data_IF_662997722396
#
_entry.id   IF_662997722396
#
_cell.length_a   1.000
_cell.length_b   1.000
_cell.length_c   1.000
_cell.angle_alpha   90.00
_cell.angle_beta   90.00
_cell.angle_gamma   90.00
#
_symmetry.space_group_name_H-M   'P 1'
#
loop_
_entity.id
_entity.type
_entity.pdbx_description
1 polymer ?
#
# COMPACT_ATOMS: atom_id res chain seq x y z
N UNK A 1 -0.36 0.79 3.96
CA UNK A 1 -1.36 1.84 4.25
C UNK A 1 -1.99 2.25 2.71
N UNK A 2 -3.05 1.96 1.96
CA UNK A 2 -3.62 2.64 1.06
C UNK A 2 -4.21 3.94 1.05
N UNK A 3 -4.13 4.74 0.32
CA UNK A 3 -5.65 5.43 0.42
C UNK A 3 -6.00 5.94 -1.08
N UNK A 4 -7.62 5.37 -1.44
CA UNK A 4 -7.97 5.99 -2.69
C UNK A 4 -8.05 7.09 -2.76
N UNK A 5 -7.36 7.85 -3.25
CA UNK A 5 -7.61 9.47 -2.81
C UNK A 5 -8.80 9.78 -3.79
N UNK A 6 -9.55 11.17 -3.34
CA UNK A 6 -11.05 11.90 -3.92
C UNK A 6 -10.74 13.13 -4.48
N UNK A 7 -11.15 13.38 -5.44
CA UNK A 7 -10.57 14.60 -6.09
C UNK A 7 -11.23 16.05 -5.30
N UNK A 8 -10.15 17.08 -4.93
CA UNK A 8 -10.54 18.31 -4.31
C UNK A 8 -10.69 17.58 -2.42
N UNK A 9 -10.15 16.91 -1.90
CA UNK A 9 -9.97 16.57 -1.04
C UNK A 9 -8.14 16.85 -0.47
N UNK A 10 -8.20 17.41 0.64
CA UNK A 10 -6.37 17.58 1.41
C UNK A 10 -5.86 16.29 2.44
N UNK A 11 -4.79 15.98 2.16
CA UNK A 11 -4.57 15.10 3.08
C UNK A 11 -3.11 15.55 3.44
N UNK A 12 -3.51 15.18 5.25
CA UNK A 12 -1.99 15.33 6.25
C UNK A 12 -1.61 14.18 6.42
N UNK A 13 -0.36 13.64 6.68
CA UNK A 13 0.67 12.70 7.28
C UNK A 13 1.27 13.06 8.48
N UNK A 14 1.08 13.20 9.58
CA UNK A 14 1.76 13.32 11.31
C UNK A 14 2.73 12.39 11.61
N UNK A 15 4.06 12.39 11.94
CA UNK A 15 4.52 11.72 12.84
C UNK A 15 3.68 11.81 14.47
N UNK A 16 3.45 10.48 15.26
CA UNK A 16 2.82 10.77 16.02
C UNK A 16 3.97 10.75 17.30
N UNK A 17 4.72 10.18 17.04
CA UNK A 17 6.35 10.23 17.80
C UNK A 17 7.01 12.16 18.69
N UNK A 18 6.52 12.24 19.32
CA UNK A 18 7.72 13.53 20.17
C UNK A 18 9.05 13.35 20.09
N UNK A 19 9.51 12.30 20.23
CA UNK A 19 11.12 12.19 19.99
C UNK A 19 11.35 11.03 19.29
N UNK A 20 10.89 10.11 18.44
CA UNK A 20 11.53 9.08 17.03
C UNK A 20 11.04 10.06 15.63
N UNK A 21 12.08 10.09 15.24
CA UNK A 21 11.50 10.05 13.89
C UNK A 21 10.71 8.69 13.03
N UNK A 22 10.15 9.29 11.89
CA UNK A 22 9.13 8.22 11.04
C UNK A 22 9.82 8.06 9.83
N UNK A 23 10.16 6.97 9.40
CA UNK A 23 10.63 6.45 8.05
C UNK A 23 10.21 5.86 7.41
N UNK A 24 9.55 6.14 6.01
CA UNK A 24 8.23 5.40 5.17
C UNK A 24 8.59 5.38 3.73
N UNK A 25 8.12 4.69 2.88
CA UNK A 25 8.14 4.54 1.26
C UNK A 25 6.58 4.87 1.12
N UNK A 26 6.42 5.94 0.26
CA UNK A 26 5.30 5.91 -0.57
C UNK A 26 5.56 5.99 -2.14
N UNK A 27 4.47 5.54 -2.69
CA UNK A 27 4.11 5.04 -3.74
C UNK A 27 2.49 5.54 -4.50
N UNK A 28 2.51 6.23 -5.81
CA UNK A 28 1.35 6.93 -6.53
C UNK A 28 1.58 6.37 -7.29
N UNK A 29 0.10 6.15 -7.71
CA UNK A 29 -0.35 5.39 -8.94
C UNK A 29 -1.41 6.02 -9.69
N UNK A 30 -1.09 6.27 -10.94
CA UNK A 30 -2.79 6.55 -11.32
C UNK A 30 -3.92 6.09 -11.42
N UNK A 31 -5.11 6.60 -10.81
CA UNK A 31 -6.08 6.31 -10.84
C UNK A 31 -7.22 5.99 -11.19
N UNK A 32 -8.08 5.06 -11.77
CA UNK A 32 -9.54 5.56 -12.77
C UNK A 32 -10.22 5.54 -11.98
N UNK A 33 -10.75 6.55 -11.66
CA UNK A 33 -11.94 7.36 -11.20
C UNK A 33 -13.32 6.46 -11.29
N UNK A 34 -13.72 5.73 -12.71
CA UNK A 34 -14.57 5.11 -12.28
C UNK A 34 -14.80 4.04 -11.63
N UNK A 35 -13.70 2.98 -11.27
CA UNK A 35 -13.88 1.95 -9.97
C UNK A 35 -14.07 2.01 -8.51
N UNK A 36 -14.67 1.58 -8.38
CA UNK A 36 -15.00 2.13 -6.32
C UNK A 36 -14.07 1.31 -6.02
N UNK A 37 -13.55 1.70 -5.31
CA UNK A 37 -12.44 0.77 -4.19
C UNK A 37 -12.31 1.72 -2.53
N UNK A 38 -12.23 1.13 -1.84
CA UNK A 38 -12.13 1.27 -0.52
C UNK A 38 -11.59 2.90 -0.18
N UNK A 39 -12.16 3.43 0.84
CA UNK A 39 -11.01 4.79 0.85
C UNK A 39 -9.97 4.72 1.23
N UNK A 40 -9.48 3.63 2.66
CA UNK A 40 -8.55 3.38 3.36
C UNK A 40 -8.38 1.86 3.76
N UNK A 41 -7.62 1.25 3.08
CA UNK A 41 -7.19 0.18 3.90
C UNK A 41 -6.02 -0.08 4.30
N UNK A 42 -5.49 -1.05 5.40
CA UNK A 42 -4.55 -1.44 6.02
C UNK A 42 -4.61 -2.73 6.01
N UNK A 43 -2.72 -3.15 5.81
CA UNK A 43 -2.31 -4.38 5.47
C UNK A 43 -1.32 -4.69 6.50
N UNK A 44 -0.65 -5.89 7.38
CA UNK A 44 -0.08 -5.66 8.03
C UNK A 44 1.42 -6.59 7.30
N UNK A 45 2.65 -6.64 7.03
CA UNK A 45 3.25 -7.16 6.74
C UNK A 45 3.53 -8.17 7.57
N UNK A 46 4.17 -9.26 7.00
CA UNK A 46 4.22 -11.07 7.37
C UNK A 46 5.48 -11.19 7.54
N UNK A 47 6.30 -10.22 6.92
CA UNK A 47 7.92 -10.64 6.34
C UNK A 47 7.83 -11.71 6.06
N UNK A 48 7.24 -12.46 5.05
CA UNK A 48 8.06 -13.73 4.58
C UNK A 48 8.99 -13.51 2.95
N UNK A 49 9.31 -14.07 2.83
CA UNK A 49 10.01 -14.18 1.57
C UNK A 49 9.37 -13.22 0.54
N UNK A 50 8.49 -13.38 0.14
CA UNK A 50 7.69 -12.72 -1.23
C UNK A 50 6.15 -12.51 -0.42
N UNK A 51 5.45 -12.12 0.13
CA UNK A 51 4.08 -10.68 -0.33
C UNK A 51 3.08 -10.36 -0.96
N UNK A 52 2.02 -10.73 -1.28
CA UNK A 52 1.35 -10.04 -2.10
C UNK A 52 0.86 -8.86 -1.65
N UNK A 53 1.03 -7.94 -1.38
CA UNK A 53 0.79 -6.61 -0.67
C UNK A 53 -0.48 -5.73 -1.39
N UNK A 54 -0.36 -5.67 -2.51
CA UNK A 54 -2.16 -4.73 -3.85
C UNK A 54 -2.35 -5.42 -4.47
N UNK A 55 -3.16 -6.28 -5.20
CA UNK A 55 -3.89 -6.19 -6.66
C UNK A 55 -5.03 -5.51 -6.89
N UNK A 56 -5.32 -5.91 -7.90
CA UNK A 56 -6.67 -5.30 -8.61
C UNK A 56 -8.08 -6.06 -7.66
N UNK A 57 -7.72 -7.06 -7.49
CA UNK A 57 -9.24 -7.81 -6.67
C UNK A 57 -9.18 -7.83 -5.69
N UNK A 58 -7.84 -7.78 -4.27
CA UNK A 58 -7.63 -8.06 -3.50
C UNK A 58 -6.91 -9.28 -3.14
N UNK A 59 -6.35 -10.03 -3.87
CA UNK A 59 -6.54 -11.48 -3.83
C UNK A 59 -5.05 -12.05 -3.15
N UNK A 60 -5.33 -13.36 -2.15
CA UNK A 60 -4.43 -13.99 -1.21
C UNK A 60 -4.60 -12.47 0.02
N UNK A 61 -5.37 -12.08 0.41
CA UNK A 61 -5.53 -10.93 1.34
C UNK A 61 -4.84 -9.44 1.37
N UNK A 62 -4.61 -9.40 -0.02
CA UNK A 62 -3.85 -8.50 -0.55
C UNK A 62 -4.76 -6.90 -0.63
N UNK A 63 -4.30 -5.44 -0.50
CA UNK A 63 -4.66 -4.43 -0.72
C UNK A 63 -5.81 -4.39 -2.06
N UNK A 64 -7.00 -3.88 -2.20
CA UNK A 64 -7.67 -4.12 -3.36
C UNK A 64 -7.23 -2.81 -3.93
N UNK A 65 -6.73 -2.56 -5.32
CA UNK A 65 -6.14 -1.48 -6.24
C UNK A 65 -7.16 -1.22 -7.10
N UNK A 66 -7.46 -0.16 -7.74
CA UNK A 66 -8.32 0.40 -8.55
C UNK A 66 -7.53 0.24 -9.96
N UNK A 67 -6.50 -0.43 -10.39
CA UNK A 67 -5.40 -0.36 -10.99
C UNK A 67 -4.80 -1.77 -11.52
N UNK A 68 -4.66 -1.91 -12.97
CA UNK A 68 -4.42 -3.11 -12.76
C UNK A 68 -3.02 -3.58 -12.92
N UNK A 69 -2.92 -3.77 -11.40
CA UNK A 69 -1.12 -3.74 -10.87
C UNK A 69 -0.77 -4.45 -9.95
N UNK A 70 0.31 -5.30 -9.81
CA UNK A 70 0.70 -5.80 -8.89
C UNK A 70 1.95 -5.95 -7.99
N UNK A 71 1.56 -5.62 -6.68
CA UNK A 71 2.75 -4.96 -5.60
C UNK A 71 2.88 -6.02 -4.65
N UNK A 72 4.19 -6.76 -4.75
CA UNK A 72 4.86 -7.75 -3.69
C UNK A 72 5.95 -7.39 -3.45
N UNK A 73 5.96 -7.11 -1.45
CA UNK A 73 7.00 -7.04 -1.05
C UNK A 73 7.77 -8.23 -0.60
N UNK A 74 9.10 -8.25 -1.03
CA UNK A 74 10.05 -8.71 -0.45
C UNK A 74 11.08 -9.14 0.12
N UNK A 75 11.30 -9.85 1.13
CA UNK A 75 12.17 -10.10 2.32
C UNK A 75 13.23 -11.00 1.94
N UNK A 76 14.43 -10.95 1.58
CA UNK A 76 15.67 -12.01 1.24
C UNK A 76 16.77 -12.01 1.98
N UNK A 77 17.21 -12.92 2.42
CA UNK A 77 18.37 -12.64 2.38
C UNK A 77 20.10 -12.66 1.80
N UNK A 78 20.90 -13.05 1.74
CA UNK A 78 21.93 -12.39 0.96
C UNK A 78 22.11 -13.62 0.10
N UNK A 79 22.24 -13.66 -0.96
CA UNK A 79 21.85 -14.97 -2.10
C UNK A 79 21.10 -16.16 -2.34
N UNK A 80 19.86 -15.52 -1.75
CA UNK A 80 18.38 -15.91 -1.72
C UNK A 80 18.35 -15.15 -3.02
N UNK A 81 16.85 -16.13 -4.19
CA UNK A 81 16.04 -15.20 -4.87
C UNK A 81 14.98 -15.63 -4.92
#
# INVERSE_FOLDING_TARGET
LLLSTQPGVSYSEHNLSKDKPLTRMQLWLDACPQRENPLIQKLALNMDKQQLIASPEGAMGSLQLRQQVWLHHIVLDKGES
#
